data_IF_427344586372
#
_entry.id   IF_427344586372
#
_cell.length_a   1.000
_cell.length_b   1.000
_cell.length_c   1.000
_cell.angle_alpha   90.00
_cell.angle_beta   90.00
_cell.angle_gamma   90.00
#
_symmetry.space_group_name_H-M   'P 1'
#
loop_
_entity.id
_entity.type
_entity.pdbx_description
1 polymer ?
#
# COMPACT_ATOMS: atom_id res chain seq x y z
N UNK A 1 9.30 15.05 17.98
CA UNK A 1 8.13 14.89 16.92
C UNK A 1 8.06 14.19 17.09
N UNK A 2 6.51 13.54 17.65
CA UNK A 2 6.04 12.42 17.13
C UNK A 2 6.10 12.21 15.28
N UNK A 3 6.11 10.89 14.90
CA UNK A 3 5.72 10.37 13.49
C UNK A 3 4.57 11.16 12.79
N UNK A 4 4.80 12.08 11.96
CA UNK A 4 3.61 12.35 10.80
C UNK A 4 2.80 11.63 10.53
N UNK A 5 1.08 12.15 10.99
CA UNK A 5 -0.41 10.83 10.73
C UNK A 5 -0.54 10.68 9.72
N UNK A 6 0.34 10.67 8.69
CA UNK A 6 0.63 10.70 7.12
C UNK A 6 1.81 10.48 6.37
N UNK A 7 1.80 9.70 5.70
CA UNK A 7 3.37 9.32 4.93
C UNK A 7 3.63 10.48 4.20
N UNK A 8 4.85 10.91 3.56
CA UNK A 8 4.88 11.88 2.46
C UNK A 8 5.11 11.54 1.14
N UNK A 9 4.63 12.22 0.23
CA UNK A 9 4.58 11.52 -1.58
C UNK A 9 6.01 11.25 -1.58
N UNK A 10 6.36 9.49 -1.84
CA UNK A 10 7.92 8.86 -2.19
C UNK A 10 8.18 8.58 -1.09
N UNK A 11 7.62 8.54 0.28
CA UNK A 11 8.03 7.91 1.37
C UNK A 11 7.86 5.95 1.20
N UNK A 12 9.24 5.72 1.34
CA UNK A 12 8.84 4.32 1.92
C UNK A 12 7.92 3.78 3.01
N UNK A 13 6.93 2.92 3.08
CA UNK A 13 6.42 2.58 3.54
C UNK A 13 6.44 1.30 3.74
N UNK A 14 6.27 -0.01 5.10
CA UNK A 14 6.14 -1.24 5.56
C UNK A 14 4.40 -1.10 5.48
N UNK A 15 3.68 -2.12 4.61
CA UNK A 15 2.39 -2.16 4.28
C UNK A 15 2.23 -3.27 4.73
N UNK A 16 0.50 -4.38 5.20
CA UNK A 16 0.43 -5.71 4.88
C UNK A 16 -1.25 -5.57 3.93
N UNK A 17 -0.83 -6.39 3.47
CA UNK A 17 -2.11 -6.78 2.80
C UNK A 17 -3.45 -7.14 2.97
N UNK A 18 -4.17 -6.98 3.05
CA UNK A 18 -5.63 -7.31 3.69
C UNK A 18 -6.60 -7.95 2.66
N UNK A 19 -6.72 -7.35 1.62
CA UNK A 19 -7.84 -7.92 0.45
C UNK A 19 -6.91 -7.88 -0.81
N UNK A 20 -7.02 -8.61 -1.56
CA UNK A 20 -6.71 -8.52 -3.11
C UNK A 20 -8.08 -8.33 -4.42
N UNK A 21 -8.12 -7.65 -5.14
CA UNK A 21 -9.29 -7.23 -6.14
C UNK A 21 -9.05 -7.75 -7.36
N UNK A 22 -8.83 -7.85 -8.39
CA UNK A 22 -8.80 -7.75 -9.65
C UNK A 22 -7.71 -6.43 -10.27
N UNK A 23 -8.66 -5.41 -9.65
CA UNK A 23 -7.97 -4.27 -10.27
C UNK A 23 -6.58 -3.60 -9.31
N UNK A 24 -6.46 -4.62 -7.74
CA UNK A 24 -5.14 -3.80 -7.09
C UNK A 24 -5.71 -4.87 -5.49
N UNK A 25 -5.09 -4.09 -4.79
CA UNK A 25 -4.82 -4.94 -3.82
C UNK A 25 -5.10 -3.74 -2.49
N UNK A 26 -6.03 -4.07 -1.58
CA UNK A 26 -6.14 -3.34 0.04
C UNK A 26 -4.74 -3.79 0.65
N UNK A 27 -3.97 -2.53 1.28
CA UNK A 27 -3.31 -2.46 2.18
C UNK A 27 -3.42 -2.09 3.60
N UNK A 28 -2.67 -2.02 4.93
CA UNK A 28 -3.01 -1.10 5.93
C UNK A 28 -1.38 -1.08 6.09
N UNK A 29 -1.45 0.48 6.18
CA UNK A 29 0.12 0.94 6.46
C UNK A 29 0.62 0.68 8.38
N UNK A 30 1.10 -0.14 8.37
CA UNK A 30 1.68 -0.89 9.70
C UNK A 30 2.67 0.21 11.04
N UNK A 31 3.31 1.56 10.05
CA UNK A 31 3.68 2.37 10.39
C UNK A 31 2.55 3.75 11.06
N UNK A 32 1.63 3.63 10.26
CA UNK A 32 0.22 4.95 10.59
C UNK A 32 -1.35 4.46 11.23
N UNK A 33 -1.05 4.15 12.28
CA UNK A 33 -2.19 3.48 12.75
C UNK A 33 -3.20 2.17 11.97
N UNK A 34 -2.24 1.60 11.30
CA UNK A 34 -3.27 0.70 10.24
C UNK A 34 -4.22 1.47 9.19
N UNK A 35 -3.74 2.66 9.11
CA UNK A 35 -4.51 3.47 7.94
C UNK A 35 -4.34 2.39 6.23
N UNK A 36 -5.95 2.57 5.71
CA UNK A 36 -6.41 1.84 4.68
C UNK A 36 -5.53 2.40 3.43
N UNK A 37 -4.80 1.95 2.73
CA UNK A 37 -4.04 2.46 1.50
C UNK A 37 -4.61 1.10 0.30
N UNK A 38 -4.63 2.26 -1.14
CA UNK A 38 -5.17 1.06 -2.17
C UNK A 38 -3.72 1.24 -3.17
N UNK A 39 -3.08 -0.19 -2.78
CA UNK A 39 -2.15 -0.61 -4.69
C UNK A 39 -3.28 -0.81 -5.94
N UNK A 40 -3.40 -0.02 -7.17
CA UNK A 40 -3.63 -0.30 -8.24
C UNK A 40 -2.72 -0.97 -9.00
N UNK A 41 -2.98 -2.30 -10.04
CA UNK A 41 -2.65 -3.39 -10.27
C UNK A 41 -1.28 -2.57 -11.35
N UNK A 42 -1.69 -1.23 -11.87
CA UNK A 42 -0.44 -0.66 -12.78
C UNK A 42 0.27 0.21 -11.89
N UNK A 43 0.54 -0.17 -10.84
CA UNK A 43 1.55 0.74 -10.27
C UNK A 43 2.41 -0.61 -9.48
N UNK A 44 1.94 -2.31 -9.09
CA UNK A 44 2.32 -3.18 -8.86
C UNK A 44 3.65 -3.60 -9.45
N UNK A 45 3.41 -3.77 -10.83
CA UNK A 45 4.37 -3.85 -11.87
C UNK A 45 3.81 -3.80 -13.46
N UNK A 46 5.00 -3.70 -13.72
CA UNK A 46 4.85 -2.73 -14.81
C UNK A 46 4.49 -4.67 -16.22
N UNK A 47 4.64 -5.65 -15.56
CA UNK A 47 4.99 -6.76 -16.39
C UNK A 47 3.77 -7.94 -16.02
N UNK A 48 2.89 -8.67 -16.43
CA UNK A 48 1.93 -9.18 -15.97
C UNK A 48 2.11 -9.97 -14.70
N UNK A 49 1.28 -10.06 -13.72
CA UNK A 49 1.18 -10.85 -12.62
C UNK A 49 0.96 -12.12 -12.48
N UNK A 50 1.53 -13.19 -12.64
CA UNK A 50 0.86 -14.90 -12.75
C UNK A 50 0.77 -15.14 -11.31
N UNK A 51 -0.34 -16.12 -11.60
CA UNK A 51 -0.27 -17.24 -10.00
C UNK A 51 0.45 -18.40 -10.55
#
# INVERSE_FOLDING_TARGET
MGRPEWPEVGELVVATVRRIESYGAYVTLDEYDDKEGLLHISEISPSWVRN
#
